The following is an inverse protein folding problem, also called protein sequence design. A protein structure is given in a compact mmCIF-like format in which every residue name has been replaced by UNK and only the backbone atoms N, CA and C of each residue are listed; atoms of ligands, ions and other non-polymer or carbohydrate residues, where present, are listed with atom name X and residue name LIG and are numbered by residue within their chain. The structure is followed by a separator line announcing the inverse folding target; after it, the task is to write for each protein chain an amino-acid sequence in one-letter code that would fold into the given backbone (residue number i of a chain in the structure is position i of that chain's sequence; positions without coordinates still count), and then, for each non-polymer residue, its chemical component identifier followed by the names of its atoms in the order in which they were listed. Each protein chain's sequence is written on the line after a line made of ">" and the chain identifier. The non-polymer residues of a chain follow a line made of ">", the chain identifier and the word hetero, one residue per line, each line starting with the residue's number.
data_IF_988325279378
#
_entry.id   IF_988325279378
#
_cell.length_a   1.000
_cell.length_b   1.000
_cell.length_c   1.000
_cell.angle_alpha   90.00
_cell.angle_beta   90.00
_cell.angle_gamma   90.00
#
_symmetry.space_group_name_H-M   'P 1'
#
loop_
_entity.id
_entity.type
_entity.pdbx_description
1 polymer ?
#
# COMPACT_ATOMS: atom_id res chain seq x y z
N UNK A 1 -25.67 23.46 4.43
CA UNK A 1 -24.44 23.08 3.89
C UNK A 1 -24.14 22.25 4.23
N UNK A 2 -23.50 21.00 3.52
CA UNK A 2 -23.14 19.77 3.92
C UNK A 2 -21.87 19.78 4.58
N UNK A 3 -21.20 20.56 4.02
CA UNK A 3 -19.67 20.67 4.28
C UNK A 3 -19.28 22.16 4.03
N UNK A 4 -18.56 22.71 5.12
CA UNK A 4 -17.79 24.20 4.56
C UNK A 4 -16.30 24.43 5.39
N UNK A 5 -15.28 23.64 4.47
CA UNK A 5 -14.15 23.33 4.02
C UNK A 5 -13.58 24.76 4.17
N UNK A 6 -12.51 25.20 5.24
CA UNK A 6 -11.75 26.61 5.49
C UNK A 6 -10.44 26.20 5.60
N UNK A 7 -9.54 27.16 4.52
CA UNK A 7 -7.90 27.11 4.90
C UNK A 7 -6.97 28.60 4.75
N UNK A 8 -6.51 28.96 5.49
CA UNK A 8 -5.94 30.55 5.49
C UNK A 8 -5.90 30.90 4.13
N UNK A 9 -5.53 30.38 2.79
CA UNK A 9 -5.07 30.43 1.92
C UNK A 9 -6.55 30.59 0.75
N UNK A 10 -7.87 29.67 0.75
CA UNK A 10 -8.50 29.81 0.04
C UNK A 10 -9.63 30.89 -0.61
N UNK A 11 -9.27 31.15 -1.43
CA UNK A 11 -9.47 31.96 -2.93
C UNK A 11 -10.52 30.95 -3.46
N UNK A 12 -11.60 30.93 -3.37
CA UNK A 12 -12.72 30.21 -3.95
C UNK A 12 -12.69 30.48 -5.99
N UNK A 13 -12.33 31.66 -6.46
CA UNK A 13 -12.13 31.93 -7.80
C UNK A 13 -11.36 31.47 -8.29
N UNK A 14 -10.26 31.26 -8.01
CA UNK A 14 -9.19 30.67 -8.18
C UNK A 14 -8.98 29.40 -8.90
N UNK A 15 -10.20 28.89 -7.76
CA UNK A 15 -9.79 26.72 -8.03
C UNK A 15 -10.15 26.32 -9.35
N UNK A 16 -9.30 25.67 -9.88
CA UNK A 16 -9.93 24.46 -11.24
C UNK A 16 -9.94 23.31 -10.82
N UNK A 17 -10.82 22.97 -11.60
CA UNK A 17 -10.91 21.11 -11.46
C UNK A 17 -10.39 20.18 -11.20
N UNK A 18 -9.07 20.87 -11.85
CA UNK A 18 -7.15 20.06 -11.66
C UNK A 18 -6.98 19.88 -10.20
N UNK A 19 -7.42 20.96 -9.76
CA UNK A 19 -7.07 21.94 -8.40
C UNK A 19 -7.63 21.22 -7.12
N UNK A 20 -9.02 20.75 -7.33
CA UNK A 20 -10.36 19.98 -6.41
C UNK A 20 -10.37 18.99 -6.89
N UNK A 21 -10.66 17.76 -5.92
CA UNK A 21 -11.03 16.45 -6.33
C UNK A 21 -12.14 16.19 -4.68
N UNK A 22 -13.12 15.24 -5.17
CA UNK A 22 -14.22 14.70 -4.51
C UNK A 22 -13.90 13.78 -4.29
N UNK A 23 -14.44 12.93 -2.91
CA UNK A 23 -14.79 11.40 -3.08
C UNK A 23 -15.77 11.22 -1.46
N UNK A 24 -16.57 10.25 -1.24
CA UNK A 24 -17.64 9.86 -0.90
C UNK A 24 -17.39 10.48 0.75
N UNK A 25 -16.24 10.32 1.05
CA UNK A 25 -15.50 10.70 2.28
C UNK A 25 -14.74 12.28 2.62
N UNK A 26 -14.29 12.45 1.66
CA UNK A 26 -13.35 13.34 1.93
C UNK A 26 -13.20 14.36 0.55
N UNK A 27 -12.59 15.48 0.67
CA UNK A 27 -12.27 16.51 -0.06
C UNK A 27 -10.83 16.80 -0.23
N UNK A 28 -10.27 17.00 -1.38
CA UNK A 28 -8.81 17.04 -1.18
C UNK A 28 -8.85 18.56 -2.69
N UNK A 29 -7.91 19.53 -2.07
CA UNK A 29 -7.63 21.01 -2.31
C UNK A 29 -6.02 20.82 -2.68
N UNK A 30 -5.36 21.58 -3.38
CA UNK A 30 -4.13 22.01 -3.65
C UNK A 30 -4.36 23.25 -2.82
N UNK A 31 -3.44 23.49 -1.83
CA UNK A 31 -3.07 25.08 -1.47
C UNK A 31 -2.58 26.01 -2.56
N UNK A 32 -3.13 27.16 -2.60
CA UNK A 32 -2.74 28.28 -3.29
C UNK A 32 -1.66 29.15 -3.47
N UNK A 33 -1.30 29.28 -1.82
CA UNK A 33 -0.66 30.10 -1.74
C UNK A 33 0.54 29.39 -1.62
N UNK A 34 0.87 27.73 -1.62
CA UNK A 34 1.99 26.99 -1.84
C UNK A 34 1.51 25.80 -2.84
N UNK A 35 1.90 25.95 -3.98
CA UNK A 35 1.37 24.84 -5.09
C UNK A 35 2.16 23.00 -4.85
N UNK A 36 2.69 23.12 -3.76
CA UNK A 36 3.52 22.23 -3.47
C UNK A 36 2.33 21.20 -2.00
N UNK A 37 1.45 22.01 -2.02
CA UNK A 37 0.29 21.42 -0.76
C UNK A 37 -0.76 20.90 -1.50
N UNK A 38 -1.29 19.83 -0.85
CA UNK A 38 -2.78 19.12 -1.17
C UNK A 38 -2.87 19.61 0.39
N UNK A 39 -4.31 20.60 0.55
CA UNK A 39 -4.85 20.41 2.07
C UNK A 39 -6.22 18.96 2.12
N UNK A 40 -6.60 18.36 2.91
CA UNK A 40 -7.22 17.25 3.00
C UNK A 40 -8.71 17.04 3.78
N UNK A 41 -9.90 17.49 3.84
CA UNK A 41 -11.02 16.97 4.72
C UNK A 41 -11.88 16.18 4.54
N UNK A 42 -12.63 15.80 5.88
CA UNK A 42 -13.66 15.38 6.06
C UNK A 42 -14.63 15.62 5.43
N UNK A 43 -15.44 15.24 4.75
CA UNK A 43 -16.98 15.55 4.01
C UNK A 43 -17.98 16.29 5.37
N UNK A 44 -17.24 16.57 6.84
CA UNK A 44 -18.10 17.92 7.60
C UNK A 44 -17.00 19.09 7.89
N UNK A 45 -15.68 18.77 6.80
CA UNK A 45 -14.96 20.16 6.95
C UNK A 45 -14.04 20.17 7.86
N UNK A 46 -13.73 19.18 8.37
CA UNK A 46 -12.53 18.70 9.66
C UNK A 46 -11.06 18.53 8.83
N UNK A 47 -9.92 18.98 8.98
CA UNK A 47 -8.75 18.54 8.54
C UNK A 47 -8.67 16.93 8.81
N UNK A 48 -7.88 16.11 8.00
CA UNK A 48 -7.68 14.77 7.78
C UNK A 48 -6.11 15.31 7.72
N UNK A 49 -5.72 14.25 9.36
CA UNK A 49 -4.16 14.57 9.15
C UNK A 49 -3.52 16.04 9.11
N UNK A 50 -2.05 15.92 8.68
CA UNK A 50 -1.60 17.14 7.96
C UNK A 50 -1.74 17.50 6.48
N UNK A 51 -1.51 17.92 5.93
CA UNK A 51 -1.36 18.61 4.52
C UNK A 51 -0.47 17.59 3.93
N UNK A 52 -0.25 17.09 2.74
CA UNK A 52 0.71 17.05 1.83
C UNK A 52 1.47 17.86 1.30
N UNK A 53 2.69 17.65 1.57
CA UNK A 53 3.65 18.37 0.85
C UNK A 53 4.89 17.75 0.37
N UNK A 54 4.30 18.33 -0.93
CA UNK A 54 5.47 17.55 -2.04
C UNK A 54 6.90 18.65 -2.90
N UNK A 55 7.85 17.91 -3.45
CA UNK A 55 8.94 18.89 -3.62
C UNK A 55 8.70 19.66 -4.82
N UNK A 56 7.90 19.29 -5.47
CA UNK A 56 7.57 20.07 -6.75
C UNK A 56 6.32 20.32 -6.60
N UNK A 57 5.83 21.43 -8.24
CA UNK A 57 4.78 21.90 -7.66
C UNK A 57 4.46 20.99 -8.12
N UNK A 58 2.31 21.24 -7.83
CA UNK A 58 1.57 19.76 -8.14
C UNK A 58 0.58 20.33 -9.34
N UNK A 59 -0.01 19.88 -9.93
CA UNK A 59 -0.54 20.19 -11.60
C UNK A 59 -2.42 20.14 -11.56
N UNK A 60 -1.96 18.43 -10.92
CA UNK A 60 -3.59 17.67 -11.16
C UNK A 60 -3.91 16.63 -9.91
N UNK A 61 -4.95 17.28 -9.38
CA UNK A 61 -5.06 15.84 -8.13
C UNK A 61 -6.48 15.36 -8.55
N UNK A 62 -6.83 14.01 -7.98
CA UNK A 62 -7.41 13.29 -7.63
C UNK A 62 -8.33 12.39 -6.58
N UNK A 63 -9.28 12.15 -6.15
CA UNK A 63 -9.22 11.34 -4.93
C UNK A 63 -9.54 10.10 -5.45
N UNK A 64 -9.65 8.85 -5.35
CA UNK A 64 -10.24 7.59 -5.95
C UNK A 64 -11.90 7.68 -5.19
N UNK A 65 -12.82 6.66 -5.48
CA UNK A 65 -13.99 6.79 -5.44
C UNK A 65 -14.62 5.10 -4.38
N UNK A 66 -13.82 4.26 -5.36
CA UNK A 66 -14.34 3.10 -4.28
C UNK A 66 -13.90 3.00 -3.30
N UNK A 67 -13.98 2.32 -2.55
CA UNK A 67 -13.98 0.93 -1.64
C UNK A 67 -14.39 1.53 0.18
N UNK A 68 -13.42 1.63 0.82
CA UNK A 68 -13.59 2.33 2.43
C UNK A 68 -13.32 3.45 2.61
N UNK A 69 -13.37 4.37 3.55
CA UNK A 69 -12.72 5.36 3.91
C UNK A 69 -11.34 5.07 3.64
N UNK A 70 -10.45 3.79 4.48
CA UNK A 70 -9.73 3.85 4.94
C UNK A 70 -8.74 3.35 3.81
N UNK A 71 -9.20 3.07 2.83
CA UNK A 71 -8.42 2.26 1.46
C UNK A 71 -8.48 3.78 0.67
N UNK A 72 -8.78 5.03 1.07
CA UNK A 72 -8.92 6.10 -0.21
C UNK A 72 -8.00 6.25 -0.32
N UNK A 73 -7.11 6.08 -1.41
CA UNK A 73 -6.18 7.02 -2.19
C UNK A 73 -6.68 8.20 -2.56
N UNK A 74 -5.56 9.03 -3.05
CA UNK A 74 -5.04 10.30 -3.83
C UNK A 74 -3.99 10.18 -4.56
N UNK A 75 -4.34 10.62 -6.07
CA UNK A 75 -3.42 10.52 -7.05
C UNK A 75 -2.75 12.25 -7.50
N UNK A 76 -1.83 12.54 -7.75
CA UNK A 76 -1.06 13.60 -8.20
C UNK A 76 -0.16 13.73 -8.92
N UNK A 77 -0.28 14.58 -9.94
CA UNK A 77 0.80 14.77 -10.88
C UNK A 77 1.27 16.11 -10.58
N UNK A 78 2.91 15.93 -10.76
CA UNK A 78 3.67 16.80 -10.48
C UNK A 78 3.85 17.75 -11.80
N UNK A 79 4.51 18.86 -12.15
CA UNK A 79 5.04 19.57 -12.84
C UNK A 79 6.17 19.19 -13.42
N UNK A 80 6.73 17.74 -12.75
CA UNK A 80 7.47 16.98 -13.97
C UNK A 80 6.71 15.66 -14.87
N UNK A 81 5.36 15.66 -14.56
CA UNK A 81 4.45 15.03 -15.39
C UNK A 81 5.02 13.41 -14.45
N UNK A 82 5.28 13.15 -13.37
CA UNK A 82 4.85 12.66 -12.18
C UNK A 82 3.95 12.10 -12.16
N UNK A 83 3.04 11.01 -11.88
CA UNK A 83 1.65 10.68 -11.18
C UNK A 83 2.13 10.14 -9.97
N UNK A 84 1.81 10.35 -8.54
CA UNK A 84 2.35 10.04 -7.96
C UNK A 84 1.14 9.65 -6.72
N UNK A 85 0.94 8.34 -6.29
CA UNK A 85 -0.27 7.76 -5.06
C UNK A 85 -0.44 8.10 -3.92
N UNK A 86 -0.81 8.74 -3.20
CA UNK A 86 -0.79 8.35 -1.73
C UNK A 86 -1.77 8.02 -0.93
N UNK A 87 -1.72 7.46 0.17
CA UNK A 87 -2.70 7.12 1.37
C UNK A 87 -3.40 8.34 1.97
N UNK A 88 -4.81 8.26 2.24
CA UNK A 88 -5.88 10.06 2.46
C UNK A 88 -4.95 9.60 4.08
N UNK A 89 -5.83 8.18 4.71
CA UNK A 89 -6.18 8.57 6.04
C UNK A 89 -4.70 8.26 6.61
N UNK A 90 -4.40 8.70 7.45
CA UNK A 90 -3.20 8.61 8.39
C UNK A 90 -3.68 7.47 9.43
N UNK A 91 -2.49 6.69 9.07
CA UNK A 91 -2.51 5.50 10.76
C UNK A 91 -1.92 5.59 12.05
N UNK A 92 -2.37 5.19 13.09
CA UNK A 92 -2.02 5.66 14.35
C UNK A 92 -0.36 6.01 14.95
N UNK A 93 0.53 4.88 14.06
CA UNK A 93 1.34 4.68 14.07
C UNK A 93 2.56 4.57 12.68
N UNK A 94 1.81 5.60 11.77
CA UNK A 94 2.48 5.27 10.31
C UNK A 94 2.64 6.67 9.94
N UNK A 95 3.37 7.27 9.14
CA UNK A 95 3.28 8.20 8.51
C UNK A 95 2.08 7.72 7.06
N UNK A 96 1.75 8.40 6.10
CA UNK A 96 1.39 8.50 4.87
C UNK A 96 2.09 7.93 3.81
N UNK A 97 1.71 7.05 3.21
CA UNK A 97 2.33 6.37 2.21
C UNK A 97 2.45 7.21 0.66
N UNK A 98 3.31 7.43 0.41
CA UNK A 98 3.65 8.26 -0.75
C UNK A 98 4.66 7.92 -1.70
N UNK A 99 3.91 7.13 -2.91
CA UNK A 99 5.52 6.49 -4.08
C UNK A 99 5.08 7.20 -5.50
N UNK A 100 5.70 7.15 -6.36
CA UNK A 100 5.55 7.52 -7.71
C UNK A 100 5.12 6.62 -8.49
N UNK A 101 3.88 6.50 -9.26
CA UNK A 101 3.17 5.27 -9.90
C UNK A 101 3.49 5.26 -11.22
N UNK A 102 3.92 6.69 -11.43
CA UNK A 102 4.23 6.47 -12.92
C UNK A 102 4.95 7.91 -13.46
N UNK A 103 5.19 8.01 -15.05
CA UNK A 103 6.40 9.22 -15.20
C UNK A 103 5.63 9.02 -16.74
N UNK A 104 5.91 11.11 -17.18
CA UNK A 104 5.12 11.11 -17.99
C UNK A 104 4.08 11.23 -18.76
N UNK A 105 3.29 11.22 -17.21
CA UNK A 105 1.85 11.22 -17.26
C UNK A 105 1.14 12.57 -17.93
N UNK A 106 0.43 12.41 -18.77
CA UNK A 106 -0.76 13.37 -19.80
C UNK A 106 -1.99 13.85 -18.81
N UNK A 107 -2.53 13.10 -18.25
CA UNK A 107 -3.75 12.86 -17.41
C UNK A 107 -4.27 11.69 -17.01
N UNK A 108 -4.97 11.27 -15.77
CA UNK A 108 -5.39 10.47 -15.57
C UNK A 108 -6.77 10.83 -15.04
N UNK A 109 -7.33 9.53 -14.35
CA UNK A 109 -9.10 9.59 -14.12
C UNK A 109 -8.74 8.12 -13.56
N UNK A 110 -9.18 8.09 -12.22
CA UNK A 110 -9.73 6.87 -10.95
C UNK A 110 -11.01 6.21 -11.76
N UNK A 111 -11.25 5.61 -11.49
CA UNK A 111 -12.82 4.76 -12.14
C UNK A 111 -13.81 5.28 -11.15
N UNK A 112 -15.27 5.40 -11.51
CA UNK A 112 -16.26 5.60 -11.00
C UNK A 112 -16.34 4.75 -9.83
N UNK A 113 -15.94 3.33 -9.35
CA UNK A 113 -16.53 2.93 -8.07
C UNK A 113 -16.12 1.81 -7.71
N UNK A 114 -14.11 2.07 -8.33
CA UNK A 114 -13.65 1.05 -7.90
C UNK A 114 -11.71 1.65 -8.12
N UNK A 115 -11.06 1.21 -7.31
CA UNK A 115 -9.67 1.86 -6.45
C UNK A 115 -9.15 1.12 -7.62
N UNK A 116 -9.17 1.38 -9.12
CA UNK A 116 -8.32 1.47 -10.14
C UNK A 116 -8.35 2.82 -10.95
N UNK A 117 -7.02 2.95 -11.70
CA UNK A 117 -6.60 4.21 -12.19
C UNK A 117 -6.21 4.41 -13.63
N UNK A 118 -7.07 5.17 -14.46
CA UNK A 118 -6.24 5.23 -16.07
C UNK A 118 -5.20 6.08 -16.17
N UNK A 119 -4.39 5.93 -16.54
CA UNK A 119 -3.79 7.29 -17.38
C UNK A 119 -3.21 7.20 -18.71
N UNK A 120 -2.78 8.30 -19.39
CA UNK A 120 -2.28 8.65 -20.59
C UNK A 120 -0.76 8.52 -19.82
N UNK A 121 0.30 7.56 -20.69
CA UNK A 121 1.35 7.43 -20.19
C UNK A 121 2.25 7.79 -21.32
N UNK A 122 2.76 9.15 -21.89
CA UNK A 122 3.38 9.25 -23.16
C UNK A 122 2.27 9.45 -24.16
N UNK A 123 2.36 8.52 -25.08
CA UNK A 123 1.07 8.15 -25.99
C UNK A 123 0.29 7.06 -25.79
N UNK A 124 0.54 6.33 -24.97
CA UNK A 124 0.21 4.92 -24.18
C UNK A 124 -0.97 5.19 -23.13
N UNK A 125 -2.15 4.20 -22.64
CA UNK A 125 -3.42 4.07 -21.72
C UNK A 125 -2.53 3.00 -21.05
N UNK A 126 -2.27 3.33 -19.86
CA UNK A 126 -1.87 2.61 -18.82
C UNK A 126 -3.03 2.57 -17.90
N UNK A 127 -3.56 1.33 -17.56
CA UNK A 127 -4.77 0.71 -16.77
C UNK A 127 -3.52 -0.04 -15.60
N UNK A 128 -4.09 0.48 -14.17
CA UNK A 128 -3.54 -0.11 -13.15
C UNK A 128 -4.82 -0.82 -12.12
N UNK A 129 -4.86 -1.89 -12.11
CA UNK A 129 -6.08 -2.98 -11.76
C UNK A 129 -5.50 -2.53 -9.99
N UNK A 130 -4.21 -2.27 -9.53
CA UNK A 130 -4.64 -2.52 -8.06
C UNK A 130 -3.52 -1.06 -7.82
N UNK A 131 -3.65 -0.07 -7.89
CA UNK A 131 -2.55 0.71 -7.70
C UNK A 131 -1.92 0.54 -6.20
N UNK A 132 -2.35 0.44 -4.82
CA UNK A 132 -1.99 0.33 -3.45
C UNK A 132 -0.60 -0.84 -3.51
N UNK A 133 -0.52 -1.53 -4.70
CA UNK A 133 0.30 -2.58 -4.51
C UNK A 133 1.83 -2.03 -4.56
N UNK A 134 1.70 -0.55 -5.21
CA UNK A 134 3.15 0.38 -4.87
C UNK A 134 3.68 0.14 -3.28
N UNK A 135 2.75 0.27 -2.74
CA UNK A 135 3.27 0.79 -1.47
C UNK A 135 3.70 -1.09 -0.50
N UNK A 136 3.56 -1.76 -1.33
CA UNK A 136 3.98 -3.28 -0.51
C UNK A 136 4.84 -4.07 -1.58
N UNK A 137 4.60 -3.90 -3.11
CA UNK A 137 5.58 -4.70 -3.95
C UNK A 137 5.77 -3.99 -4.85
N UNK A 138 6.34 -3.29 -5.80
CA UNK A 138 6.67 -2.56 -6.75
C UNK A 138 6.95 -3.67 -7.92
N UNK A 139 6.72 -4.86 -7.88
CA UNK A 139 7.69 -5.81 -9.09
C UNK A 139 6.51 -6.30 -9.30
N UNK A 140 5.81 -6.24 -8.40
CA UNK A 140 4.13 -6.86 -8.94
C UNK A 140 3.09 -5.60 -9.37
N UNK A 141 3.57 -4.60 -9.14
CA UNK A 141 2.71 -3.56 -9.52
C UNK A 141 2.38 -3.53 -11.12
N UNK A 142 3.93 -4.01 -11.92
CA UNK A 142 3.85 -4.40 -13.23
C UNK A 142 3.08 -5.09 -14.13
N UNK A 143 2.70 -6.32 -12.98
CA UNK A 143 2.20 -7.22 -13.20
C UNK A 143 0.57 -6.91 -13.21
N UNK A 144 -0.09 -6.22 -12.43
CA UNK A 144 -1.13 -5.59 -11.96
C UNK A 144 -1.37 -4.22 -12.59
N UNK A 145 -0.94 -4.10 -14.01
CA UNK A 145 -0.87 -3.24 -14.98
C UNK A 145 -1.03 -4.09 -16.36
N UNK A 146 -1.70 -2.97 -16.95
CA UNK A 146 -2.18 -3.14 -18.74
C UNK A 146 -1.87 -2.44 -19.13
N UNK A 147 -1.12 -1.90 -20.27
CA UNK A 147 -0.84 -0.91 -21.21
C UNK A 147 -1.43 -1.57 -22.32
N UNK A 148 -2.40 -0.35 -22.85
CA UNK A 148 -2.56 -0.40 -23.91
C UNK A 148 -2.19 0.76 -25.03
N UNK A 149 -1.68 0.70 -26.22
CA UNK A 149 -0.50 1.38 -27.00
C UNK A 149 -2.03 1.30 -28.26
N UNK A 150 -2.46 2.40 -28.89
CA UNK A 150 -2.86 2.65 -29.82
C UNK A 150 -2.62 3.70 -30.64
N UNK A 151 -2.62 3.75 -31.90
CA UNK A 151 -2.54 4.88 -32.92
C UNK A 151 -3.51 5.65 -33.16
N UNK A 152 -4.63 5.04 -32.59
CA UNK A 152 -6.17 5.81 -32.29
C UNK A 152 -6.33 6.72 -31.53
N UNK A 153 -5.14 6.99 -30.40
CA UNK A 153 -5.04 7.94 -29.39
C UNK A 153 -4.50 9.43 -29.91
N UNK A 154 -3.95 9.16 -31.31
CA UNK A 154 -3.60 10.31 -31.93
C UNK A 154 -2.33 11.34 -30.98
N UNK A 155 -1.71 12.60 -31.25
CA UNK A 155 -0.95 13.56 -30.40
C UNK A 155 -1.90 13.81 -28.87
N UNK A 156 -1.39 13.71 -28.34
CA UNK A 156 -1.97 14.21 -26.62
C UNK A 156 -3.13 14.02 -26.37
N UNK A 157 -2.93 12.41 -26.01
CA UNK A 157 -4.83 12.10 -25.48
C UNK A 157 -4.86 12.59 -24.10
N UNK A 158 -5.89 12.96 -23.67
CA UNK A 158 -6.25 13.04 -22.35
C UNK A 158 -7.34 12.41 -21.81
N UNK A 159 -7.59 11.23 -20.63
CA UNK A 159 -8.27 10.81 -20.20
C UNK A 159 -9.60 11.65 -19.91
N UNK A 160 -10.81 11.59 -20.01
CA UNK A 160 -11.96 12.62 -19.15
C UNK A 160 -12.37 11.77 -18.01
N UNK A 161 -12.92 10.67 -19.09
CA UNK A 161 -13.81 9.55 -17.96
C UNK A 161 -13.05 8.44 -17.52
N UNK A 162 -13.68 7.53 -16.01
CA UNK A 162 -13.66 6.40 -16.29
C UNK A 162 -14.47 5.14 -15.81
N UNK A 163 -15.79 5.08 -16.27
CA UNK A 163 -16.71 4.66 -15.49
C UNK A 163 -17.12 3.03 -16.28
N UNK A 164 -17.34 1.91 -15.59
CA UNK A 164 -17.56 0.55 -15.45
C UNK A 164 -16.30 0.04 -16.40
N UNK A 165 -16.25 -0.05 -17.05
CA UNK A 165 -15.35 -0.44 -18.14
C UNK A 165 -14.83 -0.12 -19.54
N UNK A 166 -14.95 1.20 -19.45
CA UNK A 166 -14.97 2.37 -20.74
C UNK A 166 -13.98 3.56 -19.80
N UNK A 167 -13.12 3.82 -20.39
CA UNK A 167 -12.16 4.90 -20.58
C UNK A 167 -12.54 5.73 -21.71
N UNK A 168 -12.69 7.01 -21.41
CA UNK A 168 -13.17 8.23 -22.53
C UNK A 168 -12.02 8.64 -22.31
N UNK A 169 -11.55 9.29 -23.59
CA UNK A 169 -9.81 9.53 -24.08
C UNK A 169 -10.54 10.49 -25.06
N UNK A 170 -10.36 11.61 -24.95
CA UNK A 170 -10.33 13.38 -25.42
C UNK A 170 -8.68 13.41 -26.39
N UNK A 171 -9.02 13.84 -28.25
CA UNK A 171 -8.03 13.55 -29.20
C UNK A 171 -8.08 15.34 -28.67
N UNK A 172 -6.12 15.15 -29.23
CA UNK A 172 -6.36 16.60 -29.58
C UNK A 172 -7.18 17.51 -30.68
N UNK A 173 -7.75 16.76 -31.78
CA UNK A 173 -8.87 17.11 -32.55
C UNK A 173 -9.98 17.41 -32.21
N UNK A 174 -10.59 17.40 -30.80
CA UNK A 174 -11.82 17.56 -29.83
C UNK A 174 -12.75 15.97 -30.09
N UNK A 175 -12.33 14.89 -30.56
CA UNK A 175 -12.46 13.87 -30.98
C UNK A 175 -12.68 12.79 -29.65
N UNK A 176 -13.81 12.23 -29.10
CA UNK A 176 -13.88 11.20 -28.13
C UNK A 176 -14.23 10.02 -28.52
N UNK A 177 -12.95 9.11 -28.07
CA UNK A 177 -12.54 7.59 -27.79
C UNK A 177 -12.99 6.53 -26.75
N UNK A 178 -14.21 5.86 -26.78
CA UNK A 178 -13.74 5.42 -25.98
C UNK A 178 -13.25 4.23 -26.10
N UNK A 179 -12.03 3.58 -24.93
CA UNK A 179 -11.45 2.53 -24.67
C UNK A 179 -12.09 1.16 -23.98
N UNK A 180 -12.88 0.18 -24.48
CA UNK A 180 -12.99 -0.69 -23.60
C UNK A 180 -12.04 -1.49 -22.59
N UNK A 181 -11.56 -1.50 -21.07
CA UNK A 181 -11.40 -2.55 -20.36
C UNK A 181 -12.15 -4.02 -20.22
N UNK A 182 -11.06 -4.60 -19.36
CA UNK A 182 -11.56 -5.80 -19.39
C UNK A 182 -12.74 -5.65 -18.18
N UNK A 183 -13.53 -6.22 -18.16
CA UNK A 183 -14.93 -6.40 -17.03
C UNK A 183 -14.86 -7.16 -16.34
N UNK A 184 -14.16 -8.04 -16.43
CA UNK A 184 -13.99 -9.30 -15.14
C UNK A 184 -12.81 -8.84 -13.87
N UNK A 185 -12.26 -7.57 -14.63
CA UNK A 185 -11.83 -6.66 -13.46
C UNK A 185 -12.80 -6.39 -12.03
N UNK A 186 -13.66 -5.90 -12.49
CA UNK A 186 -15.24 -5.16 -11.56
C UNK A 186 -15.59 -6.62 -11.18
N UNK A 187 -15.66 -7.94 -11.74
CA UNK A 187 -16.38 -9.11 -11.32
C UNK A 187 -15.57 -9.47 -10.38
N UNK A 188 -13.99 -9.50 -10.51
CA UNK A 188 -12.84 -9.79 -9.59
C UNK A 188 -13.01 -8.70 -8.13
N UNK A 189 -13.06 -7.64 -8.21
CA UNK A 189 -13.21 -6.42 -7.17
C UNK A 189 -14.41 -7.14 -6.52
N UNK A 190 -15.62 -7.45 -7.17
CA UNK A 190 -16.70 -8.58 -6.41
C UNK A 190 -16.89 -9.22 -5.77
N UNK A 191 -15.84 -10.32 -6.21
CA UNK A 191 -15.99 -11.40 -5.72
C UNK A 191 -15.12 -11.33 -4.62
N UNK A 192 -13.98 -10.59 -4.68
CA UNK A 192 -12.80 -10.39 -2.99
C UNK A 192 -13.94 -9.76 -2.15
N UNK A 193 -14.40 -8.17 -2.02
CA UNK A 193 -15.21 -7.60 -1.54
C UNK A 193 -16.37 -8.97 -1.00
N UNK A 194 -16.99 -9.43 -1.23
CA UNK A 194 -17.77 -10.66 -1.06
C UNK A 194 -17.28 -11.92 -0.19
N UNK A 195 -15.84 -11.92 -0.33
CA UNK A 195 -15.30 -13.33 0.17
C UNK A 195 -15.11 -14.37 -0.64
N UNK A 196 -15.71 -14.47 -2.15
CA UNK A 196 -16.05 -15.42 -2.56
C UNK A 196 -14.94 -16.16 -3.65
N UNK A 197 -14.12 -16.25 -2.73
CA UNK A 197 -12.51 -16.74 -3.12
C UNK A 197 -12.65 -18.04 -4.58
N UNK A 198 -13.47 -18.78 -4.38
CA UNK A 198 -13.39 -20.06 -5.13
C UNK A 198 -14.34 -19.32 -6.39
N UNK A 199 -15.45 -18.93 -6.45
CA UNK A 199 -15.87 -17.95 -7.60
C UNK A 199 -14.48 -16.89 -8.66
N UNK A 200 -13.65 -16.08 -7.64
CA UNK A 200 -12.48 -15.73 -7.88
C UNK A 200 -11.84 -16.68 -8.56
N UNK A 201 -11.30 -17.42 -8.14
CA UNK A 201 -10.50 -18.49 -8.84
C UNK A 201 -11.14 -19.12 -9.82
N UNK A 202 -12.07 -19.51 -10.25
CA UNK A 202 -12.95 -20.09 -11.28
C UNK A 202 -12.83 -19.12 -12.64
N UNK A 203 -12.78 -17.52 -12.29
CA UNK A 203 -12.98 -16.76 -13.20
C UNK A 203 -11.40 -16.46 -13.77
N UNK A 204 -10.48 -16.26 -13.14
CA UNK A 204 -8.94 -16.21 -13.16
C UNK A 204 -8.79 -17.84 -14.13
N UNK A 205 -9.00 -18.93 -13.72
CA UNK A 205 -8.73 -19.78 -14.87
C UNK A 205 -9.64 -20.11 -15.91
N UNK A 206 -10.84 -19.51 -16.14
CA UNK A 206 -11.38 -19.41 -17.63
C UNK A 206 -10.91 -18.09 -18.06
N UNK A 207 -10.66 -16.90 -17.85
CA UNK A 207 -10.03 -15.52 -18.20
C UNK A 207 -8.55 -16.09 -19.03
N UNK A 208 -7.34 -17.07 -17.92
CA UNK A 208 -6.31 -16.84 -18.32
C UNK A 208 -5.74 -15.76 -18.64
N UNK A 209 -5.70 -14.47 -17.64
CA UNK A 209 -5.48 -13.46 -18.22
C UNK A 209 -4.03 -12.90 -16.70
N UNK A 210 -3.09 -13.06 -17.39
CA UNK A 210 -1.75 -12.43 -16.48
C UNK A 210 -1.98 -11.22 -15.08
N UNK A 211 -2.67 -10.77 -15.60
CA UNK A 211 -2.95 -9.51 -14.86
C UNK A 211 -4.23 -10.07 -13.24
N UNK A 212 -5.31 -10.14 -14.20
CA UNK A 212 -6.29 -10.83 -13.12
C UNK A 212 -5.68 -11.64 -12.31
N UNK A 213 -4.90 -12.10 -12.87
CA UNK A 213 -4.06 -13.70 -11.90
C UNK A 213 -3.38 -12.70 -10.24
N UNK A 214 -2.25 -11.77 -11.32
CA UNK A 214 -1.92 -10.60 -10.08
C UNK A 214 -2.34 -10.10 -9.38
N UNK A 215 -3.56 -9.89 -9.88
CA UNK A 215 -4.38 -8.86 -8.81
C UNK A 215 -5.37 -9.62 -7.48
N UNK A 216 -5.90 -11.04 -7.91
CA UNK A 216 -6.23 -12.29 -7.26
C UNK A 216 -5.38 -12.33 -6.41
N UNK A 217 -3.86 -12.33 -6.39
CA UNK A 217 -2.88 -13.23 -5.59
C UNK A 217 -2.63 -11.52 -4.57
N UNK A 218 -2.73 -10.35 -4.93
CA UNK A 218 -2.85 -9.53 -4.16
C UNK A 218 -4.08 -9.41 -2.93
N UNK A 219 -5.27 -9.26 -3.62
CA UNK A 219 -6.55 -9.39 -3.08
C UNK A 219 -6.39 -10.51 -1.96
N UNK A 220 -6.36 -11.76 -2.01
CA UNK A 220 -6.23 -13.05 -1.45
C UNK A 220 -5.13 -12.75 -0.33
N UNK A 221 -4.12 -11.84 -0.77
CA UNK A 221 -3.07 -12.44 0.63
C UNK A 221 -3.57 -10.68 1.73
N UNK A 222 -4.16 -9.96 1.22
CA UNK A 222 -4.61 -8.59 1.94
C UNK A 222 -6.00 -9.57 2.74
N UNK A 223 -6.46 -10.26 2.20
CA UNK A 223 -7.41 -10.58 2.87
C UNK A 223 -7.46 -12.10 3.63
N UNK A 224 -5.81 -12.28 3.76
CA UNK A 224 -5.19 -13.36 4.85
C UNK A 224 -5.59 -15.00 4.73
N UNK A 225 -6.45 -15.09 3.23
CA UNK A 225 -6.62 -16.22 2.14
C UNK A 225 -5.39 -17.01 1.43
N UNK A 226 -4.78 -17.58 1.87
CA UNK A 226 -3.69 -18.47 1.58
C UNK A 226 -3.99 -19.49 0.63
N UNK A 227 -5.37 -20.39 0.50
CA UNK A 227 -5.69 -21.27 -0.57
C UNK A 227 -5.37 -20.59 -2.49
N UNK A 228 -5.85 -19.61 -2.39
CA UNK A 228 -6.42 -18.52 -2.75
C UNK A 228 -5.09 -17.98 -3.22
N UNK A 229 -4.74 -17.25 -2.34
CA UNK A 229 -3.41 -16.45 -2.61
C UNK A 229 -1.97 -17.68 -3.29
N UNK A 230 -2.59 -18.74 -2.95
CA UNK A 230 -0.91 -19.85 -3.26
C UNK A 230 -1.09 -20.01 -4.56
N UNK A 231 -2.46 -20.21 -4.84
CA UNK A 231 -3.03 -20.69 -6.45
C UNK A 231 -2.88 -19.82 -7.44
N UNK A 232 -3.07 -18.52 -7.05
CA UNK A 232 -2.75 -17.29 -7.44
C UNK A 232 -1.37 -17.04 -8.17
N UNK A 233 -0.44 -17.09 -6.74
CA UNK A 233 0.92 -17.09 -6.99
C UNK A 233 1.90 -17.68 -7.69
N UNK A 234 1.42 -19.30 -7.22
CA UNK A 234 1.76 -19.76 -8.36
C UNK A 234 1.30 -19.78 -9.93
N UNK A 235 0.15 -19.38 -10.59
CA UNK A 235 -0.36 -19.09 -11.78
C UNK A 235 0.48 -17.74 -11.96
N UNK A 236 1.25 -16.88 -11.37
CA UNK A 236 1.99 -15.80 -12.29
C UNK A 236 3.70 -16.38 -11.55
N UNK A 237 3.55 -17.30 -11.66
CA UNK A 237 4.98 -18.47 -11.22
C UNK A 237 5.88 -17.06 -9.96
N UNK A 238 5.28 -16.57 -8.95
CA UNK A 238 6.31 -16.28 -8.03
C UNK A 238 6.14 -17.71 -7.40
N UNK A 239 6.97 -17.84 -7.55
CA UNK A 239 7.39 -19.67 -6.80
C UNK A 239 8.47 -19.11 -4.82
N UNK A 240 8.45 -17.93 -5.03
CA UNK A 240 9.10 -17.47 -3.51
C UNK A 240 8.30 -17.01 -2.50
N UNK A 241 7.06 -16.45 -3.36
CA UNK A 241 5.63 -15.94 -2.26
C UNK A 241 5.21 -17.22 -2.27
N UNK A 242 4.74 -18.59 -3.01
CA UNK A 242 4.83 -20.03 -2.83
C UNK A 242 5.28 -20.90 -1.69
N UNK A 243 6.08 -20.88 -1.93
CA UNK A 243 7.19 -21.15 -0.67
C UNK A 243 7.26 -20.81 0.49
N UNK A 244 6.79 -19.19 0.67
CA UNK A 244 6.63 -18.81 2.19
C UNK A 244 4.84 -18.76 2.25
N UNK A 245 4.28 -19.11 1.28
CA UNK A 245 2.86 -19.65 2.11
C UNK A 245 2.54 -21.01 2.19
N UNK A 246 3.51 -22.00 2.05
CA UNK A 246 3.49 -23.63 2.09
C UNK A 246 4.17 -23.27 3.65
N UNK A 247 5.20 -22.54 3.96
CA UNK A 247 5.81 -22.14 5.12
C UNK A 247 4.42 -21.97 6.66
N UNK A 248 3.80 -20.68 5.85
CA UNK A 248 2.89 -20.35 7.04
C UNK A 248 1.54 -21.16 6.81
N UNK A 249 1.20 -22.05 5.70
CA UNK A 249 0.21 -23.38 6.09
C UNK A 249 0.59 -24.52 7.26
N UNK A 250 2.09 -24.72 7.23
CA UNK A 250 2.54 -25.35 8.46
C UNK A 250 2.40 -24.93 9.61
N UNK A 251 2.02 -23.27 9.93
CA UNK A 251 2.27 -23.12 10.62
C UNK A 251 0.76 -23.31 11.96
N UNK A 252 0.86 -23.28 12.93
CA UNK A 252 -0.52 -24.28 13.37
C UNK A 252 -1.30 -23.25 14.19
N UNK A 253 -0.31 -21.97 14.36
CA UNK A 253 -1.10 -20.94 15.64
C UNK A 253 -1.54 -19.87 13.87
N UNK A 254 -3.25 -20.20 14.27
CA UNK A 254 -3.43 -18.96 13.74
C UNK A 254 -3.22 -17.73 13.89
N UNK A 255 -3.24 -17.11 15.04
CA UNK A 255 -3.03 -15.69 14.93
C UNK A 255 -1.56 -15.04 14.33
N UNK A 256 -0.28 -15.96 14.31
CA UNK A 256 0.76 -16.33 13.70
C UNK A 256 0.07 -16.22 12.47
N UNK A 257 -0.10 -17.34 11.77
CA UNK A 257 -0.45 -17.90 10.37
C UNK A 257 -1.24 -16.20 9.90
N UNK A 258 -1.72 -15.25 10.41
CA UNK A 258 -2.76 -14.34 10.13
C UNK A 258 -1.39 -12.94 10.36
N UNK A 259 -0.61 -13.21 11.01
CA UNK A 259 0.82 -11.64 11.16
C UNK A 259 1.56 -12.26 9.98
N UNK A 260 1.49 -13.29 9.67
CA UNK A 260 2.93 -13.71 8.61
C UNK A 260 2.12 -13.40 7.56
N UNK A 261 0.90 -13.59 6.96
CA UNK A 261 0.18 -13.03 6.11
C UNK A 261 0.25 -11.87 6.21
N UNK A 262 0.13 -10.61 6.95
CA UNK A 262 -0.10 -9.35 6.77
C UNK A 262 1.39 -8.60 6.88
N UNK A 263 2.50 -9.49 6.89
CA UNK A 263 4.03 -9.40 6.43
C UNK A 263 3.98 -9.24 5.26
N UNK A 264 3.54 -10.67 4.83
CA UNK A 264 3.49 -11.13 3.29
C UNK A 264 2.40 -9.80 2.33
N UNK A 265 1.86 -8.93 2.93
CA UNK A 265 1.22 -8.01 2.42
C UNK A 265 1.24 -6.56 2.73
N UNK A 266 2.63 -6.46 3.07
CA UNK A 266 3.14 -5.05 3.51
C UNK A 266 2.88 -4.41 4.30
N UNK A 267 2.02 -4.67 5.53
CA UNK A 267 1.09 -4.28 6.98
C UNK A 267 2.19 -4.86 7.87
N UNK A 268 3.29 -4.15 8.19
CA UNK A 268 4.21 -4.53 9.58
C UNK A 268 3.20 -4.32 10.66
N UNK A 269 2.87 -3.27 11.24
CA UNK A 269 1.79 -2.32 11.69
C UNK A 269 0.86 -3.24 12.17
N UNK A 270 0.29 -4.02 11.57
CA UNK A 270 -1.03 -5.12 11.42
C UNK A 270 -0.88 -6.38 11.93
N UNK A 271 0.28 -6.80 11.53
CA UNK A 271 1.09 -7.99 11.76
C UNK A 271 1.40 -7.93 13.41
N UNK A 272 2.30 -6.80 13.51
CA UNK A 272 2.88 -6.55 14.83
C UNK A 272 1.66 -6.55 16.20
N UNK A 273 0.63 -5.74 15.41
CA UNK A 273 -0.85 -5.37 16.84
C UNK A 273 -1.28 -6.66 16.87
N UNK A 274 -1.48 -7.46 16.08
CA UNK A 274 -2.39 -9.14 15.83
C UNK A 274 -1.10 -9.74 17.14
N UNK A 275 -0.26 -10.63 16.79
CA UNK A 275 0.94 -10.69 17.43
C UNK A 275 1.14 -9.93 19.23
N UNK A 276 0.91 -8.65 19.30
CA UNK A 276 0.82 -8.26 20.68
C UNK A 276 -0.58 -8.44 21.42
N UNK A 277 -1.36 -8.13 20.70
CA UNK A 277 -3.21 -8.64 21.21
C UNK A 277 -3.32 -9.98 21.65
N UNK A 278 -2.21 -10.72 20.92
CA UNK A 278 -2.43 -12.27 21.21
C UNK A 278 -1.33 -12.43 22.32
N UNK A 279 -0.29 -11.60 22.72
CA UNK A 279 0.11 -11.69 23.75
C UNK A 279 1.94 -12.32 23.39
N UNK A 280 2.10 -12.47 22.26
CA UNK A 280 3.28 -13.13 21.30
C UNK A 280 4.33 -11.72 21.27
N UNK A 281 4.84 -11.22 22.24
CA UNK A 281 5.59 -10.35 22.46
C UNK A 281 6.92 -10.48 21.77
N UNK A 282 7.75 -11.56 21.73
CA UNK A 282 9.13 -12.14 21.52
C UNK A 282 9.06 -12.28 20.03
N UNK A 283 7.66 -12.90 19.46
CA UNK A 283 7.81 -12.62 17.84
C UNK A 283 7.45 -11.38 16.95
N UNK A 284 6.61 -10.43 18.24
CA UNK A 284 6.71 -8.78 17.25
C UNK A 284 8.19 -8.36 17.48
N UNK A 285 9.24 -8.40 18.31
CA UNK A 285 10.46 -8.31 18.06
C UNK A 285 10.92 -8.55 17.28
N UNK A 286 11.03 -10.01 17.40
CA UNK A 286 11.72 -10.81 16.04
C UNK A 286 10.93 -10.22 14.73
N UNK A 287 9.82 -10.14 14.41
CA UNK A 287 9.63 -9.95 13.39
C UNK A 287 9.74 -8.15 13.33
N UNK A 288 9.63 -7.41 13.54
CA UNK A 288 10.22 -5.88 13.67
C UNK A 288 11.73 -6.00 13.81
N UNK A 289 12.66 -6.43 13.94
CA UNK A 289 14.37 -6.56 13.55
C UNK A 289 14.09 -7.56 11.81
N UNK A 290 13.69 -8.49 12.23
CA UNK A 290 13.09 -9.10 10.24
C UNK A 290 13.20 -7.69 9.32
N UNK A 291 12.36 -6.73 10.18
CA UNK A 291 11.56 -6.18 9.12
C UNK A 291 12.28 -4.57 8.97
N UNK A 292 13.92 -4.45 9.86
CA UNK A 292 14.33 -3.31 10.44
C UNK A 292 13.93 -2.11 10.69
N UNK A 293 12.56 -2.16 11.72
CA UNK A 293 12.35 -1.47 12.36
C UNK A 293 12.98 -1.33 14.10
N UNK A 294 14.30 -0.93 14.00
CA UNK A 294 14.97 -1.55 15.33
C UNK A 294 14.32 -0.43 16.08
N UNK A 295 14.45 0.79 16.60
CA UNK A 295 13.69 1.77 17.25
C UNK A 295 12.31 1.13 17.89
N UNK A 296 10.99 0.37 17.21
CA UNK A 296 9.93 0.03 17.39
C UNK A 296 9.99 -1.54 18.05
N UNK A 297 11.83 -2.39 17.22
CA UNK A 297 11.79 -3.38 18.32
C UNK A 297 11.84 -3.22 19.79
N UNK A 298 12.46 -2.04 19.74
CA UNK A 298 13.51 -1.84 21.32
C UNK A 298 12.55 -0.98 21.82
N UNK A 299 11.62 -0.75 21.51
CA UNK A 299 9.98 0.44 22.57
C UNK A 299 9.09 -0.98 23.00
N UNK A 300 9.13 -1.53 22.16
CA UNK A 300 8.28 -3.22 22.02
C UNK A 300 9.01 -3.61 23.64
N UNK A 301 10.26 -4.05 23.71
CA UNK A 301 11.13 -4.67 24.20
C UNK A 301 11.23 -3.61 25.73
N UNK A 302 11.39 -2.69 25.38
CA UNK A 302 11.35 -1.80 26.57
C UNK A 302 10.04 -1.61 27.49
N UNK A 303 9.23 -1.41 27.18
CA UNK A 303 7.61 -1.41 27.12
C UNK A 303 7.14 -2.56 28.50
N UNK A 304 7.27 -3.90 27.29
CA UNK A 304 7.58 -5.37 27.99
C UNK A 304 8.45 -5.56 28.93
N UNK A 305 9.43 -5.16 28.98
CA UNK A 305 10.23 -5.47 30.06
C UNK A 305 11.27 -6.60 29.49
N UNK A 306 11.05 -7.24 28.36
CA UNK A 306 11.30 -8.50 27.87
C UNK A 306 12.35 -8.11 26.81
N UNK A 307 13.18 -8.97 26.64
CA UNK A 307 14.13 -9.24 25.13
C UNK A 307 14.99 -8.22 25.04
N UNK A 308 15.22 -6.88 25.74
CA UNK A 308 15.92 -6.23 25.35
C UNK A 308 17.52 -6.35 24.60
N UNK A 309 17.95 -7.32 25.52
CA UNK A 309 19.72 -7.86 25.52
C UNK A 309 19.79 -8.72 23.80
N UNK A 310 18.37 -9.27 23.81
CA UNK A 310 17.95 -10.15 22.62
C UNK A 310 18.09 -8.90 21.23
N UNK A 311 17.67 -7.71 21.35
CA UNK A 311 17.76 -6.68 20.42
C UNK A 311 18.98 -6.09 20.28
N UNK A 312 19.48 -5.36 21.02
CA UNK A 312 21.11 -4.95 20.99
C UNK A 312 21.75 -6.00 20.57
N UNK A 313 21.44 -7.55 20.68
CA UNK A 313 22.62 -8.22 20.10
C UNK A 313 22.48 -8.41 18.75
N UNK A 314 20.97 -8.57 18.15
CA UNK A 314 20.80 -8.89 16.62
C UNK A 314 20.98 -7.60 16.06
N UNK A 315 21.05 -6.27 16.56
CA UNK A 315 21.30 -4.88 15.99
C UNK A 315 22.92 -5.38 16.15
N UNK A 316 23.75 -5.17 17.06
CA UNK A 316 25.04 -5.53 17.27
C UNK A 316 25.87 -6.42 15.79
N UNK A 317 25.14 -7.71 15.49
CA UNK A 317 25.20 -8.42 14.45
C UNK A 317 25.13 -8.27 13.08
N UNK A 318 23.79 -7.39 12.82
CA UNK A 318 23.77 -6.40 11.57
C UNK A 318 24.97 -5.47 11.37
N UNK A 319 25.07 -4.61 12.22
CA UNK A 319 26.13 -3.24 12.33
C UNK A 319 27.88 -4.05 12.22
N UNK A 320 28.19 -5.24 12.48
CA UNK A 320 29.39 -5.75 12.49
C UNK A 320 29.31 -6.54 10.91
N UNK A 321 27.97 -6.88 10.66
CA UNK A 321 28.13 -7.62 9.02
C UNK A 321 28.38 -5.97 8.19
N UNK A 322 27.94 -5.04 8.47
CA UNK A 322 27.43 -3.69 7.94
C UNK A 322 28.97 -2.69 8.16
N UNK A 323 30.31 -3.18 9.20
CA UNK A 323 30.87 -2.68 9.08
C UNK A 323 31.38 -1.35 9.58
N UNK A 324 30.19 -0.90 10.15
CA UNK A 324 29.37 0.32 10.86
C UNK A 324 29.49 0.51 12.06
N UNK A 325 29.65 1.63 12.94
CA UNK A 325 29.55 1.54 14.26
C UNK A 325 27.92 2.42 14.41
N UNK A 326 27.85 2.24 15.72
CA UNK A 326 26.28 2.52 15.95
C UNK A 326 25.71 4.28 16.03
N UNK A 327 24.77 4.68 15.05
CA UNK A 327 24.17 6.12 14.77
C UNK A 327 23.57 6.79 15.85
N UNK A 328 22.72 5.45 16.48
CA UNK A 328 21.89 6.00 17.66
C UNK A 328 21.96 5.81 19.10
N UNK A 329 22.20 7.18 19.18
CA UNK A 329 22.01 7.37 20.80
C UNK A 329 21.32 6.27 22.21
N UNK A 330 20.23 6.44 21.38
CA UNK A 330 19.23 5.34 22.59
C UNK A 330 19.82 3.39 22.14
N UNK A 331 20.29 3.54 21.54
CA UNK A 331 21.13 1.91 21.45
C UNK A 331 22.22 2.21 22.07
N UNK A 332 23.33 2.89 22.27
CA UNK A 332 24.61 3.14 22.65
C UNK A 332 24.37 3.69 24.46
N UNK A 333 23.22 4.03 24.82
CA UNK A 333 23.14 4.18 26.29
C UNK A 333 22.28 2.90 26.93
N UNK A 334 22.14 2.34 26.24
CA UNK A 334 21.46 0.93 26.60
C UNK A 334 22.30 -0.04 26.53
N UNK A 335 23.13 0.02 25.66
CA UNK A 335 24.58 -0.81 25.95
C UNK A 335 25.74 -0.74 27.21
N UNK A 336 26.00 0.40 27.25
CA UNK A 336 26.45 0.75 28.21
C UNK A 336 25.80 0.51 29.72
N UNK A 337 24.86 0.05 29.62
CA UNK A 337 23.90 -0.41 31.04
C UNK A 337 23.38 -2.05 30.71
N UNK A 338 23.53 -2.77 29.93
CA UNK A 338 23.47 -4.30 29.70
C UNK A 338 24.87 -5.13 29.52
N UNK A 339 24.96 -5.84 30.03
CA UNK A 339 25.83 -6.70 29.41
C UNK A 339 25.08 -7.36 28.64
N UNK A 340 25.73 -7.96 27.78
CA UNK A 340 25.18 -9.15 26.68
C UNK A 340 25.67 -10.07 26.70
N UNK A 341 25.53 -10.97 26.81
CA UNK A 341 25.58 -12.51 26.81
C UNK A 341 24.45 -13.35 26.20
N UNK A 342 25.67 -14.03 24.91
CA UNK A 342 25.08 -14.55 23.59
C UNK A 342 24.78 -15.70 23.80
N UNK A 343 25.36 -16.83 24.89
CA UNK A 343 24.55 -17.82 24.84
C UNK A 343 23.28 -17.87 26.01
N UNK A 344 23.11 -17.14 27.08
CA UNK A 344 21.91 -16.84 27.60
C UNK A 344 20.75 -16.27 26.99
N UNK A 345 20.96 -15.86 25.54
CA UNK A 345 19.92 -14.87 24.46
C UNK A 345 19.40 -16.21 23.50
N UNK A 346 20.67 -16.99 23.80
CA UNK A 346 19.93 -17.88 22.60
C UNK A 346 19.03 -19.04 23.20
N UNK A 347 19.52 -19.38 24.50
CA UNK A 347 18.66 -19.76 25.33
C UNK A 347 17.36 -19.59 25.91
N UNK A 348 17.18 -17.95 26.07
CA UNK A 348 16.20 -17.90 25.79
C UNK A 348 15.03 -17.83 24.49
N UNK A 349 16.24 -17.19 23.76
CA UNK A 349 15.05 -17.53 22.25
C UNK A 349 14.79 -18.77 21.92
N UNK A 350 15.27 -19.99 22.17
CA UNK A 350 14.98 -21.69 22.21
C UNK A 350 13.80 -21.06 23.33
N UNK A 351 14.47 -21.16 24.55
CA UNK A 351 12.54 -21.31 25.36
C UNK A 351 11.34 -20.47 25.07
N UNK A 352 11.64 -19.37 24.37
CA UNK A 352 10.00 -18.98 24.20
C UNK A 352 9.76 -19.81 22.74
N UNK A 353 10.66 -19.94 21.93
CA UNK A 353 10.03 -21.13 20.74
C UNK A 353 9.34 -22.06 21.07
N UNK A 354 10.10 -23.01 22.09
CA UNK A 354 9.43 -24.51 22.63
C UNK A 354 8.20 -24.01 22.98
N UNK A 355 7.75 -22.90 24.26
CA UNK A 355 6.69 -22.45 24.40
C UNK A 355 5.63 -22.10 23.34
N UNK A 356 5.90 -21.45 22.03
CA UNK A 356 5.30 -21.63 21.25
C UNK A 356 4.68 -22.48 20.37
N UNK A 357 5.67 -23.66 20.52
CA UNK A 357 5.22 -25.12 20.21
C UNK A 357 4.46 -25.51 21.49
N UNK A 358 4.21 -25.40 22.60
CA UNK A 358 3.27 -26.39 23.33
C UNK A 358 2.30 -25.35 23.61
N UNK A 359 1.85 -24.17 22.90
CA UNK A 359 0.77 -23.24 22.07
C UNK A 359 -0.11 -24.44 21.04
N UNK A 360 0.58 -24.96 20.49
CA UNK A 360 -0.31 -25.44 19.09
C UNK A 360 -0.33 -27.07 19.34
#
# INVERSE_FOLDING_TARGET
>A
LISSPKWPSLNTASLNPSQISLSPDCIAARDQADEKVIQIFDINGKEIGTPFSHTTQIGEIGLSNGGSAFERLLAFVDRTRDLYIATVHPRPSASRKIDKLGSVVQSFRWNSHLNIIAAIQDTSLTLWYYPYIIFVDKKLLRRTAVIKESSEFGHRPQVTTYVGNHVGIRRSDGALINSGVSPYLAILHGYSMSGSWRDALRLCRMVKDEALWACLAVMATQAKEIDTAESAYAAINQFDKVLYLQHIREIKLKPVQMAEMSLLGGNVQEAEALLLQNGMTFRAIMTNISTHNWERALEIATRNRTHIDTVLLYRQRFMDRLGKQETNEKFNMLRSNVQINEEQIDVKVQYELEKEKDRT
#
